data_IF_067972399199
#
_entry.id   IF_067972399199
#
_cell.length_a   1.000
_cell.length_b   1.000
_cell.length_c   1.000
_cell.angle_alpha   90.00
_cell.angle_beta   90.00
_cell.angle_gamma   90.00
#
_symmetry.space_group_name_H-M   'P 1'
#
loop_
_entity.id
_entity.type
_entity.pdbx_description
1 polymer ?
#
# COMPACT_ATOMS: atom_id res chain seq x y z
N UNK A 1 -8.75 16.49 -1.21
CA UNK A 1 -9.02 15.03 -1.34
C UNK A 1 -8.36 14.41 -2.08
N UNK A 2 -6.94 14.54 -1.51
CA UNK A 2 -5.67 13.82 -2.50
C UNK A 2 -5.54 12.73 -2.00
N UNK A 3 -5.73 11.78 -2.44
CA UNK A 3 -5.12 10.41 -2.54
C UNK A 3 -3.99 9.96 -3.44
N UNK A 4 -3.09 10.26 -3.17
CA UNK A 4 -1.63 9.57 -4.28
C UNK A 4 -1.37 7.82 -3.25
N UNK A 5 -1.79 7.11 -4.55
CA UNK A 5 -0.96 5.78 -4.61
C UNK A 5 -0.08 5.49 -5.03
N UNK A 6 1.55 5.58 -4.65
CA UNK A 6 2.56 5.16 -4.96
C UNK A 6 3.42 3.95 -4.62
N UNK A 7 3.66 3.27 -5.87
CA UNK A 7 4.46 2.15 -5.74
C UNK A 7 6.02 2.37 -4.63
N UNK A 8 6.16 1.63 -3.74
CA UNK A 8 7.08 1.95 -2.51
C UNK A 8 8.02 0.89 -3.46
N UNK A 9 8.91 1.44 -3.81
CA UNK A 9 10.21 1.01 -4.47
C UNK A 9 11.77 -0.06 -3.01
N UNK A 10 11.90 0.94 -2.47
CA UNK A 10 12.35 0.71 -1.05
C UNK A 10 11.89 -0.59 -0.55
N UNK A 11 10.53 -0.56 -0.22
CA UNK A 11 9.65 -1.72 0.20
C UNK A 11 10.13 -3.23 -0.66
N UNK A 12 9.81 -2.59 -1.90
CA UNK A 12 9.66 -4.04 -2.60
C UNK A 12 11.10 -4.83 -3.22
N UNK A 13 12.37 -3.89 -2.51
CA UNK A 13 13.54 -4.39 -2.25
C UNK A 13 13.69 -5.16 -1.13
N UNK A 14 13.07 -4.43 0.28
CA UNK A 14 13.52 -5.44 0.95
C UNK A 14 12.38 -6.02 1.67
N UNK A 15 11.16 -6.68 1.41
CA UNK A 15 10.11 -7.77 1.45
C UNK A 15 9.39 -7.80 0.25
N UNK A 16 10.53 -7.86 -0.89
CA UNK A 16 9.98 -8.50 -2.30
C UNK A 16 8.46 -7.72 -2.72
N UNK A 17 8.17 -7.42 -4.17
CA UNK A 17 7.27 -6.89 -4.85
C UNK A 17 5.95 -6.92 -4.66
N UNK A 18 4.92 -6.72 -4.93
CA UNK A 18 4.81 -5.53 -5.38
C UNK A 18 4.11 -4.49 -3.86
N UNK A 19 4.29 -4.03 -3.42
CA UNK A 19 3.91 -2.72 -2.22
C UNK A 19 3.35 -1.31 -2.82
N UNK A 20 2.12 -0.88 -2.43
CA UNK A 20 1.50 0.44 -2.44
C UNK A 20 1.52 0.95 -1.51
N UNK A 21 1.41 2.30 -1.47
CA UNK A 21 1.43 3.37 0.01
C UNK A 21 0.65 4.70 -0.61
N UNK A 22 -0.67 4.74 0.19
CA UNK A 22 -1.43 5.08 0.31
C UNK A 22 -1.31 6.28 1.12
N UNK A 23 -1.22 7.83 0.95
CA UNK A 23 -0.97 8.93 1.63
C UNK A 23 -2.41 9.90 1.22
N UNK A 24 -2.52 9.97 2.33
CA UNK A 24 -3.57 11.09 2.21
C UNK A 24 -4.58 12.08 3.75
N UNK A 25 -4.93 13.06 3.48
CA UNK A 25 -5.70 13.66 4.85
C UNK A 25 -7.13 12.92 5.58
N UNK A 26 -7.44 12.46 3.96
CA UNK A 26 -8.90 11.67 4.67
C UNK A 26 -9.03 10.45 3.23
N UNK A 27 -8.86 9.22 3.52
CA UNK A 27 -9.63 8.90 2.60
C UNK A 27 -10.01 6.87 2.99
N UNK A 28 -10.79 6.55 2.40
CA UNK A 28 -11.55 4.67 2.33
C UNK A 28 -11.15 3.96 1.37
N UNK A 29 -10.85 3.35 1.51
CA UNK A 29 -9.64 2.01 0.75
C UNK A 29 -10.51 0.44 1.04
N UNK A 30 -10.62 -0.07 0.00
CA UNK A 30 -11.19 -1.50 -0.12
C UNK A 30 -10.14 -2.60 -0.41
N UNK A 31 -8.84 -3.20 -0.07
CA UNK A 31 -8.22 -3.47 -0.36
C UNK A 31 -8.00 -5.18 -0.35
N UNK A 32 -8.00 -6.07 -1.31
CA UNK A 32 -7.12 -7.42 -0.61
C UNK A 32 -5.60 -7.32 -0.80
N UNK A 33 -5.35 -7.84 0.51
CA UNK A 33 -3.93 -7.56 1.03
C UNK A 33 -3.28 -9.01 1.40
N UNK A 34 -1.86 -9.60 1.38
CA UNK A 34 -1.54 -10.77 1.65
C UNK A 34 -1.64 -10.63 3.10
N UNK A 35 -2.22 -11.57 3.77
CA UNK A 35 -1.90 -11.72 5.66
C UNK A 35 -0.58 -11.34 5.96
N UNK A 36 -0.43 -10.47 6.95
CA UNK A 36 0.82 -9.94 7.66
C UNK A 36 1.63 -8.79 6.68
N UNK A 37 0.85 -8.50 5.58
CA UNK A 37 1.36 -7.75 4.85
C UNK A 37 0.36 -6.67 4.51
N UNK A 38 0.00 -5.40 5.86
CA UNK A 38 -0.77 -4.71 5.86
C UNK A 38 -0.75 -4.00 7.10
N UNK A 39 -0.02 -2.72 6.57
CA UNK A 39 0.25 -1.42 7.74
C UNK A 39 -0.67 0.00 7.72
N UNK A 40 -1.26 0.22 8.77
CA UNK A 40 -2.09 1.13 8.43
C UNK A 40 -1.98 2.23 9.76
N UNK A 41 -1.67 3.66 9.43
CA UNK A 41 -1.18 4.80 10.65
C UNK A 41 -1.51 6.09 10.12
N UNK A 42 -1.96 6.60 11.17
CA UNK A 42 -1.55 8.02 10.74
C UNK A 42 -0.17 8.98 11.70
N UNK A 43 -0.11 9.89 11.20
CA UNK A 43 1.21 11.02 11.48
C UNK A 43 -0.03 11.85 11.42
N UNK A 44 -0.07 13.06 12.29
CA UNK A 44 -0.64 14.23 12.43
C UNK A 44 -1.76 14.36 12.10
N UNK A 45 -2.12 14.53 10.93
CA UNK A 45 -3.36 15.08 10.07
C UNK A 45 -3.19 14.16 8.86
N UNK A 46 -1.74 13.37 8.55
CA UNK A 46 -2.16 12.46 7.55
C UNK A 46 -2.25 11.15 7.63
N UNK A 47 -3.24 10.10 7.07
CA UNK A 47 -3.23 8.88 6.52
C UNK A 47 -2.53 8.32 6.09
N UNK A 48 -1.75 7.35 6.37
CA UNK A 48 -0.64 6.53 5.53
C UNK A 48 -0.92 5.07 5.49
N UNK A 49 -1.48 4.56 4.58
CA UNK A 49 -1.79 2.79 4.41
C UNK A 49 -0.91 2.51 3.34
N UNK A 50 0.03 1.07 4.09
CA UNK A 50 0.74 0.32 3.65
C UNK A 50 0.24 -0.75 3.28
N UNK A 51 0.52 -1.39 2.13
CA UNK A 51 0.07 -2.88 1.52
C UNK A 51 0.75 -3.47 0.54
N UNK A 52 0.64 -4.98 0.79
CA UNK A 52 1.05 -5.73 -0.23
C UNK A 52 -0.04 -5.87 -1.25
N UNK A 53 0.14 -6.16 -2.42
CA UNK A 53 -1.33 -6.95 -3.63
C UNK A 53 -0.47 -8.25 -3.75
N UNK A 54 -1.01 -9.15 -3.45
CA UNK A 54 -0.72 -10.50 -4.58
C UNK A 54 -0.58 -10.18 -6.34
N UNK A 55 0.34 -9.87 -6.58
CA UNK A 55 0.76 -9.89 -7.99
C UNK A 55 0.26 -11.25 -8.53
N UNK A 56 -1.44 -11.19 -8.86
CA UNK A 56 -1.39 -12.48 -9.86
C UNK A 56 -0.81 -11.87 -11.52
N UNK A 57 0.48 -12.99 -11.92
CA UNK A 57 1.16 -13.04 -12.84
C UNK A 57 -0.40 -13.42 -13.68
N UNK A 58 -0.82 -12.71 -14.40
CA UNK A 58 -1.74 -13.19 -15.61
C UNK A 58 -0.44 -14.48 -16.33
N UNK A 59 -0.44 -15.31 -16.30
CA UNK A 59 -0.19 -16.52 -16.68
C UNK A 59 -0.12 -16.45 -18.32
N UNK A 60 0.67 -16.66 -18.80
CA UNK A 60 1.40 -16.96 -20.61
C UNK A 60 -0.02 -18.64 -20.44
#
# INVERSE_FOLDING_TARGET
MYSWCVHVQEFDKAYGPVWHCIVGSSFGSFVTHSTGCFLYFSMENIYILLFKTKVKKALD
#
